data_IF_801423430921
#
_entry.id   IF_801423430921
#
_cell.length_a   1.000
_cell.length_b   1.000
_cell.length_c   1.000
_cell.angle_alpha   90.00
_cell.angle_beta   90.00
_cell.angle_gamma   90.00
#
_symmetry.space_group_name_H-M   'P 1'
#
loop_
_entity.id
_entity.type
_entity.pdbx_description
1 polymer ?
#
# COMPACT_ATOMS: atom_id res chain seq x y z
N UNK A 1 17.24 -48.60 5.88
CA UNK A 1 16.54 -48.57 5.87
C UNK A 1 15.62 -48.70 5.35
N UNK A 2 15.61 -49.08 3.91
CA UNK A 2 14.87 -49.09 3.07
C UNK A 2 13.99 -50.42 3.03
N UNK A 3 14.55 -51.50 3.82
CA UNK A 3 14.16 -52.53 3.98
C UNK A 3 12.40 -52.54 4.97
N UNK A 4 12.87 -51.60 5.94
CA UNK A 4 11.34 -51.28 6.87
C UNK A 4 10.22 -50.82 5.92
N UNK A 5 10.26 -50.10 4.98
CA UNK A 5 9.83 -49.55 4.10
C UNK A 5 8.70 -50.55 3.05
N UNK A 6 9.21 -51.68 2.77
CA UNK A 6 9.28 -52.62 1.86
C UNK A 6 7.71 -53.69 2.42
N UNK A 7 8.30 -53.99 3.47
CA UNK A 7 7.15 -55.15 4.32
C UNK A 7 6.30 -55.07 4.87
N UNK A 8 5.32 -53.60 4.45
CA UNK A 8 3.97 -53.69 4.87
C UNK A 8 3.80 -53.40 3.33
N UNK A 9 2.45 -54.53 2.87
CA UNK A 9 1.91 -55.03 1.14
C UNK A 9 1.02 -53.40 0.85
N UNK A 10 0.87 -52.58 1.52
CA UNK A 10 -0.02 -51.42 0.96
C UNK A 10 1.55 -50.33 0.72
N UNK A 11 2.70 -50.64 1.68
CA UNK A 11 3.54 -49.47 1.29
C UNK A 11 4.10 -49.90 -0.49
N UNK A 12 4.37 -51.09 -0.41
CA UNK A 12 4.90 -51.75 -1.31
C UNK A 12 4.45 -51.48 -2.42
N UNK A 13 3.02 -51.76 -2.91
CA UNK A 13 1.70 -51.44 -3.52
C UNK A 13 2.06 -49.75 -3.91
N UNK A 14 2.19 -49.00 -3.55
CA UNK A 14 2.34 -48.00 -3.19
C UNK A 14 3.60 -47.21 -3.71
N UNK A 15 4.28 -47.84 -3.61
CA UNK A 15 6.24 -47.92 -4.33
C UNK A 15 5.93 -48.13 -5.96
N UNK A 16 5.20 -49.08 -6.10
CA UNK A 16 5.35 -50.06 -7.28
C UNK A 16 4.55 -49.04 -8.14
N UNK A 17 3.22 -48.59 -7.33
CA UNK A 17 2.49 -47.76 -8.35
C UNK A 17 3.16 -46.04 -8.51
N UNK A 18 3.92 -45.95 -7.59
CA UNK A 18 4.75 -44.77 -8.17
C UNK A 18 6.09 -44.69 -8.96
N UNK A 19 6.72 -46.11 -8.84
CA UNK A 19 7.81 -46.49 -9.84
C UNK A 19 7.07 -46.73 -11.50
N UNK A 20 6.09 -46.99 -11.50
CA UNK A 20 5.27 -47.21 -12.71
C UNK A 20 4.99 -45.91 -13.28
N UNK A 21 4.25 -45.13 -12.40
CA UNK A 21 3.91 -43.77 -12.76
C UNK A 21 5.26 -43.01 -13.34
N UNK A 22 6.37 -42.64 -12.62
CA UNK A 22 7.62 -42.70 -12.79
C UNK A 22 8.45 -42.59 -13.98
N UNK A 23 8.29 -44.36 -14.64
CA UNK A 23 8.14 -44.67 -15.99
C UNK A 23 7.43 -44.59 -17.07
N UNK A 24 6.46 -44.12 -16.81
CA UNK A 24 5.30 -43.59 -17.88
C UNK A 24 5.97 -42.31 -18.57
N UNK A 25 6.85 -41.72 -19.55
CA UNK A 25 7.10 -40.30 -19.21
C UNK A 25 5.96 -39.23 -19.64
N UNK A 26 4.94 -39.77 -20.87
CA UNK A 26 3.93 -39.46 -21.23
C UNK A 26 2.91 -38.87 -20.06
N UNK A 27 2.66 -39.85 -19.28
CA UNK A 27 1.21 -39.77 -17.95
C UNK A 27 2.33 -38.79 -16.61
N UNK A 28 3.53 -38.75 -16.83
CA UNK A 28 3.86 -38.07 -15.87
C UNK A 28 4.35 -36.75 -16.29
N UNK A 29 4.78 -36.12 -17.88
CA UNK A 29 4.89 -34.90 -18.19
C UNK A 29 2.96 -34.12 -18.11
N UNK A 30 2.07 -34.64 -18.37
CA UNK A 30 0.84 -34.65 -18.29
C UNK A 30 0.02 -34.14 -16.72
N UNK A 31 0.66 -34.76 -15.60
CA UNK A 31 0.46 -34.44 -14.42
C UNK A 31 1.65 -33.05 -14.15
N UNK A 32 2.97 -33.04 -14.44
CA UNK A 32 3.25 -31.94 -14.41
C UNK A 32 2.73 -30.82 -15.22
N UNK A 33 2.65 -30.84 -15.85
CA UNK A 33 1.70 -29.59 -16.54
C UNK A 33 0.41 -29.36 -15.99
N UNK A 34 -0.48 -29.92 -15.23
CA UNK A 34 -1.66 -29.91 -14.72
C UNK A 34 -0.65 -28.81 -13.54
N UNK A 35 -0.30 -29.66 -12.37
CA UNK A 35 0.47 -29.10 -11.82
C UNK A 35 1.28 -27.46 -11.88
N UNK A 36 2.03 -27.25 -12.56
CA UNK A 36 2.83 -26.30 -13.26
C UNK A 36 1.78 -25.21 -13.45
N UNK A 37 0.53 -25.41 -13.83
CA UNK A 37 -1.00 -24.40 -14.55
C UNK A 37 -1.34 -23.83 -12.92
N UNK A 38 -0.92 -24.67 -12.23
CA UNK A 38 -2.02 -24.92 -10.84
C UNK A 38 -0.80 -23.73 -10.68
N UNK A 39 0.32 -24.44 -10.14
CA UNK A 39 1.13 -23.42 -9.06
C UNK A 39 1.79 -22.16 -9.80
N UNK A 40 1.40 -21.61 -11.23
CA UNK A 40 1.78 -20.76 -11.93
C UNK A 40 0.90 -19.80 -11.55
N UNK A 41 -0.60 -20.27 -11.85
CA UNK A 41 -1.49 -19.51 -12.04
C UNK A 41 -1.67 -19.04 -10.02
N UNK A 42 -1.59 -19.82 -8.97
CA UNK A 42 -1.35 -19.09 -7.60
C UNK A 42 -0.35 -18.42 -7.25
N UNK A 43 0.88 -18.63 -8.18
CA UNK A 43 1.79 -17.61 -8.20
C UNK A 43 1.78 -15.87 -8.40
N UNK A 44 0.81 -16.09 -9.65
CA UNK A 44 0.62 -14.91 -10.33
C UNK A 44 -0.70 -14.28 -9.40
N UNK A 45 -1.67 -14.67 -8.96
CA UNK A 45 -2.54 -14.19 -7.93
C UNK A 45 -1.66 -13.80 -6.63
N UNK A 46 -0.57 -14.36 -6.13
CA UNK A 46 -0.15 -13.56 -5.18
C UNK A 46 0.44 -12.89 -5.41
N UNK A 47 1.51 -12.90 -6.43
CA UNK A 47 2.06 -11.69 -7.13
C UNK A 47 0.92 -10.27 -7.09
N UNK A 48 0.01 -10.62 -7.26
CA UNK A 48 -1.10 -9.52 -7.91
C UNK A 48 -1.38 -9.08 -6.44
N UNK A 49 -1.95 -9.86 -5.90
CA UNK A 49 -2.51 -9.31 -4.43
C UNK A 49 -1.04 -8.65 -3.65
N UNK A 50 0.00 -9.19 -3.97
CA UNK A 50 1.31 -8.31 -3.03
C UNK A 50 1.76 -7.01 -3.90
N UNK A 51 1.64 -7.02 -4.77
CA UNK A 51 1.65 -5.57 -5.76
C UNK A 51 0.76 -4.77 -5.62
N UNK A 52 -0.33 -5.23 -5.66
CA UNK A 52 -1.69 -4.28 -5.44
C UNK A 52 -1.37 -3.73 -3.99
N UNK A 53 -1.54 -4.52 -2.96
CA UNK A 53 -1.19 -4.29 -1.73
C UNK A 53 -0.18 -3.33 -1.53
N UNK A 54 0.83 -2.94 -1.97
CA UNK A 54 2.46 -2.69 -2.27
C UNK A 54 2.06 -1.04 -2.69
N UNK A 55 1.42 -1.39 -3.75
CA UNK A 55 0.98 0.35 -4.69
C UNK A 55 -0.18 0.70 -3.49
N UNK A 56 -0.83 0.77 -3.32
CA UNK A 56 -1.75 0.60 -2.19
C UNK A 56 -1.45 1.64 -0.84
N UNK A 57 -0.98 1.19 -0.78
CA UNK A 57 -0.07 1.42 0.62
C UNK A 57 0.99 2.54 0.50
N UNK A 58 1.68 2.03 -1.02
CA UNK A 58 2.70 3.84 -1.09
C UNK A 58 1.73 5.02 -1.83
N UNK A 59 0.87 4.68 -2.22
CA UNK A 59 -0.12 5.60 -3.26
C UNK A 59 -0.91 6.50 -1.73
N UNK A 60 -1.49 5.84 -0.67
CA UNK A 60 -1.71 6.42 0.34
C UNK A 60 -1.16 6.94 1.43
N UNK A 61 0.14 6.43 0.78
CA UNK A 61 1.14 7.17 2.10
C UNK A 61 1.62 8.61 1.40
N UNK A 62 1.52 8.48 -0.09
CA UNK A 62 1.86 9.84 -0.82
C UNK A 62 1.12 10.83 -0.61
N UNK A 63 -0.21 10.54 -0.78
CA UNK A 63 -1.44 11.27 -0.34
C UNK A 63 -1.60 11.57 0.65
N UNK A 64 -1.73 10.93 1.71
CA UNK A 64 -1.34 11.32 3.07
C UNK A 64 -0.33 12.21 3.64
N UNK A 65 0.67 12.30 3.10
CA UNK A 65 2.10 13.28 3.38
C UNK A 65 1.76 14.63 2.75
N UNK A 66 1.13 14.45 1.20
CA UNK A 66 0.78 15.72 0.24
C UNK A 66 0.16 16.93 1.33
N UNK A 67 -0.90 15.77 1.26
CA UNK A 67 -2.37 16.55 2.32
C UNK A 67 -1.87 17.03 3.74
N UNK A 68 -1.39 16.64 4.43
CA UNK A 68 -0.81 16.67 5.78
C UNK A 68 0.27 17.62 5.64
N UNK A 69 1.03 18.15 4.43
CA UNK A 69 1.91 19.06 4.58
C UNK A 69 1.37 20.39 3.75
N UNK A 70 0.05 20.64 3.31
CA UNK A 70 -0.43 21.02 2.91
C UNK A 70 -1.32 21.73 3.55
N UNK A 71 -2.30 20.99 4.64
CA UNK A 71 -2.75 21.41 5.79
C UNK A 71 -1.67 22.10 6.86
N UNK A 72 -0.96 21.41 7.41
CA UNK A 72 0.27 21.77 8.13
C UNK A 72 0.81 23.32 7.73
N UNK A 73 1.04 23.23 6.08
CA UNK A 73 1.36 25.09 6.01
C UNK A 73 0.23 26.00 6.05
N UNK A 74 -0.68 25.36 5.66
CA UNK A 74 -1.97 26.44 6.33
C UNK A 74 -2.34 26.50 7.00
N UNK A 75 -2.28 25.57 8.21
CA UNK A 75 -2.18 26.28 9.17
C UNK A 75 -1.27 27.08 10.31
N UNK A 76 -0.26 27.10 9.94
CA UNK A 76 1.02 27.74 10.31
C UNK A 76 0.75 29.34 10.13
N UNK A 77 0.58 29.35 8.31
CA UNK A 77 -0.21 30.35 7.48
C UNK A 77 -0.99 31.37 8.70
N UNK A 78 -1.71 30.77 8.43
CA UNK A 78 -3.10 31.48 8.97
C UNK A 78 -2.72 31.75 10.74
N UNK A 79 -2.21 30.73 11.69
CA UNK A 79 -1.87 31.17 12.79
C UNK A 79 -0.87 32.38 12.93
N UNK A 80 -0.11 32.47 12.32
CA UNK A 80 0.90 33.38 12.15
C UNK A 80 0.27 34.34 11.18
N UNK A 81 -0.55 34.69 10.50
CA UNK A 81 -1.80 35.91 10.60
C UNK A 81 -2.28 36.13 11.45
N UNK A 82 -3.17 35.31 11.92
CA UNK A 82 -3.81 35.77 13.35
C UNK A 82 -2.58 36.57 14.21
N UNK A 83 -1.67 35.92 14.14
CA UNK A 83 -0.65 36.68 15.34
C UNK A 83 -0.53 38.45 14.98
N UNK A 84 0.22 38.70 13.50
CA UNK A 84 -0.11 39.46 13.34
C UNK A 84 -1.19 40.67 13.14
N UNK A 85 -2.26 40.39 13.11
CA UNK A 85 -3.68 41.02 13.22
C UNK A 85 -3.62 41.32 14.50
N UNK A 86 -3.16 40.85 15.73
CA UNK A 86 -3.75 41.13 16.61
C UNK A 86 -2.47 42.02 17.50
N UNK A 87 -1.15 42.00 16.56
CA UNK A 87 -0.59 42.53 16.69
C UNK A 87 -0.82 44.17 15.93
N UNK A 88 -1.74 44.59 15.69
CA UNK A 88 -2.45 45.58 14.69
C UNK A 88 -1.64 45.89 13.27
N UNK A 89 -1.28 44.95 13.09
CA UNK A 89 -0.55 45.05 11.77
C UNK A 89 -1.60 45.17 10.11
N UNK A 90 -1.49 45.55 9.31
CA UNK A 90 -2.55 46.00 8.47
C UNK A 90 -2.57 44.69 7.28
N UNK A 91 -4.00 44.39 6.53
CA UNK A 91 -4.02 43.10 6.03
C UNK A 91 -3.14 43.19 5.04
N UNK A 92 -3.09 44.47 4.47
CA UNK A 92 -2.14 44.60 3.11
C UNK A 92 -0.97 44.58 2.97
N UNK A 93 -0.30 44.94 4.45
CA UNK A 93 0.83 44.44 5.00
C UNK A 93 0.76 43.25 5.19
N UNK A 94 0.45 42.36 5.91
CA UNK A 94 0.62 40.91 6.22
C UNK A 94 0.24 40.14 5.09
N UNK A 95 -0.27 40.47 3.84
CA UNK A 95 -0.27 39.75 2.51
C UNK A 95 0.77 39.78 1.76
N UNK A 96 1.31 41.14 1.95
CA UNK A 96 2.49 40.92 1.48
C UNK A 96 3.79 40.18 2.08
N UNK A 97 4.02 40.44 3.52
CA UNK A 97 5.10 39.13 4.23
C UNK A 97 4.85 37.93 4.21
N UNK A 98 3.58 37.43 4.07
CA UNK A 98 3.34 35.99 3.97
C UNK A 98 3.26 35.60 2.28
N UNK A 99 2.97 36.56 1.22
CA UNK A 99 2.90 36.05 -0.04
C UNK A 99 1.10 35.30 0.00
N UNK A 100 0.52 35.86 0.16
CA UNK A 100 -0.77 35.85 0.42
C UNK A 100 -1.68 36.74 0.18
N UNK A 101 -2.97 36.07 -0.29
CA UNK A 101 -3.49 37.25 -1.06
C UNK A 101 -4.39 37.84 -0.07
N UNK A 102 -4.55 39.41 0.19
CA UNK A 102 -5.15 40.05 1.15
C UNK A 102 -6.69 39.04 1.29
N UNK A 103 -7.56 39.36 0.33
CA UNK A 103 -8.63 38.25 0.67
C UNK A 103 -8.45 37.06 1.42
N UNK A 104 -7.53 36.45 1.96
CA UNK A 104 -7.19 35.17 2.31
C UNK A 104 -7.12 35.98 3.73
N UNK A 105 -6.58 36.97 3.85
CA UNK A 105 -6.38 37.74 5.30
C UNK A 105 -7.76 38.47 6.12
N UNK A 106 -8.20 38.87 5.14
CA UNK A 106 -9.03 38.96 5.51
C UNK A 106 -10.31 37.65 5.83
N UNK A 107 -10.31 36.91 5.42
CA UNK A 107 -11.49 36.00 5.35
C UNK A 107 -10.98 35.41 7.16
N UNK A 108 -9.28 35.61 7.39
CA UNK A 108 -8.52 35.01 9.25
C UNK A 108 -9.21 35.43 9.99
N UNK A 109 -9.51 37.21 9.46
CA UNK A 109 -9.56 37.98 10.34
C UNK A 109 -11.11 38.00 10.89
N UNK A 110 -12.29 38.09 9.73
CA UNK A 110 -13.56 37.52 10.06
C UNK A 110 -13.53 36.27 10.68
N UNK A 111 -13.03 35.14 10.79
CA UNK A 111 -13.17 33.99 11.56
C UNK A 111 -13.01 34.08 12.83
N UNK A 112 -11.43 35.02 12.98
CA UNK A 112 -11.38 35.46 14.74
C UNK A 112 -12.29 36.39 15.03
N UNK A 113 -13.06 37.64 14.42
CA UNK A 113 -14.16 37.53 14.80
C UNK A 113 -15.65 37.11 15.55
N UNK A 114 -15.65 35.67 14.82
CA UNK A 114 -16.51 34.49 14.69
C UNK A 114 -16.55 33.59 16.02
N UNK A 115 -15.15 33.46 16.36
CA UNK A 115 -14.87 32.78 17.35
C UNK A 115 -14.92 33.32 18.60
N UNK A 116 -15.21 34.56 18.90
CA UNK A 116 -14.66 35.36 19.91
C UNK A 116 -16.43 35.69 20.25
#
# INVERSE_FOLDING_TARGET
MEELAMSEPAIKEAWTATDRFMRDKVLRLAYLSEEMKEHDFVSAMNWERRTGLAEGRAEGRAEGRAEGHAEGRAEVQRGTARRMLRAKMAPAEIAALLDLPEETILAFAREESAER
#
